data_IF_539711729775
#
_entry.id   IF_539711729775
#
_cell.length_a   1.000
_cell.length_b   1.000
_cell.length_c   1.000
_cell.angle_alpha   90.00
_cell.angle_beta   90.00
_cell.angle_gamma   90.00
#
_symmetry.space_group_name_H-M   'P 1'
#
loop_
_entity.id
_entity.type
_entity.pdbx_description
1 polymer ?
#
# COMPACT_ATOMS: atom_id res chain seq x y z
N UNK A 1 -33.41 12.77 -0.40
CA UNK A 1 -33.14 11.44 -0.12
C UNK A 1 -33.08 11.25 1.29
N UNK A 2 -32.41 11.38 2.72
CA UNK A 2 -33.09 11.29 3.90
C UNK A 2 -34.14 12.04 4.74
N UNK A 3 -33.70 13.39 3.61
CA UNK A 3 -34.73 14.53 4.34
C UNK A 3 -36.26 14.13 3.59
N UNK A 4 -36.55 13.38 2.43
CA UNK A 4 -37.15 13.11 1.97
C UNK A 4 -38.11 11.43 2.23
N UNK A 5 -37.54 10.93 3.59
CA UNK A 5 -37.98 9.52 4.33
C UNK A 5 -37.36 8.53 3.40
N UNK A 6 -36.30 8.25 2.61
CA UNK A 6 -35.56 7.46 2.38
C UNK A 6 -35.07 6.87 3.27
N UNK A 7 -34.82 5.35 3.41
CA UNK A 7 -33.87 4.90 4.63
C UNK A 7 -31.78 4.76 4.04
N UNK A 8 -31.45 4.45 4.79
CA UNK A 8 -29.77 4.54 5.12
C UNK A 8 -29.56 3.61 4.05
N UNK A 9 -30.43 2.42 3.93
CA UNK A 9 -30.38 1.09 3.09
C UNK A 9 -30.71 2.03 1.71
N UNK A 10 -31.82 2.67 1.50
CA UNK A 10 -32.04 2.72 0.39
C UNK A 10 -31.13 4.32 -0.76
N UNK A 11 -30.54 4.76 0.20
CA UNK A 11 -29.09 5.49 -0.21
C UNK A 11 -27.98 5.03 -0.07
N UNK A 12 -27.61 3.67 0.52
CA UNK A 12 -26.78 2.56 -0.16
C UNK A 12 -26.63 1.69 -1.45
N UNK A 13 -28.30 1.34 -1.50
CA UNK A 13 -28.65 0.64 -2.72
C UNK A 13 -28.46 1.69 -3.77
N UNK A 14 -28.78 2.72 -4.14
CA UNK A 14 -28.10 4.26 -5.23
C UNK A 14 -27.11 4.21 -5.04
N UNK A 15 -26.01 3.95 -4.59
CA UNK A 15 -24.51 4.08 -4.36
C UNK A 15 -24.29 2.64 -4.86
N UNK A 16 -24.43 1.83 -4.34
CA UNK A 16 -24.17 0.92 -4.98
C UNK A 16 -25.53 -0.48 -5.14
N UNK A 17 -25.48 -0.35 -6.79
CA UNK A 17 -26.65 -1.33 -7.36
C UNK A 17 -26.44 -3.05 -6.89
N UNK A 18 -25.29 -3.40 -7.01
CA UNK A 18 -24.84 -4.73 -6.29
C UNK A 18 -25.05 -5.57 -5.11
N UNK A 19 -25.72 -4.15 -4.30
CA UNK A 19 -25.80 -4.60 -2.93
C UNK A 19 -27.53 -5.19 -2.56
N UNK A 20 -27.87 -6.51 -2.33
CA UNK A 20 -29.20 -6.75 -2.23
C UNK A 20 -29.83 -6.32 -0.93
N UNK A 21 -29.19 -6.54 -0.10
CA UNK A 21 -29.13 -6.73 1.35
C UNK A 21 -27.98 -6.29 2.28
N UNK A 22 -27.66 -5.09 3.10
CA UNK A 22 -26.85 -5.34 3.89
C UNK A 22 -26.62 -6.92 4.91
N UNK A 23 -25.56 -7.59 5.09
CA UNK A 23 -25.77 -8.32 5.95
C UNK A 23 -26.41 -8.54 7.37
N UNK A 24 -26.96 -9.15 7.87
CA UNK A 24 -27.74 -9.30 9.08
C UNK A 24 -26.68 -8.61 10.46
N UNK A 25 -27.09 -7.71 11.04
CA UNK A 25 -26.77 -7.65 11.88
C UNK A 25 -25.99 -5.95 11.93
N UNK A 26 -25.93 -5.08 10.48
CA UNK A 26 -25.70 -3.66 10.11
C UNK A 26 -26.30 -3.29 10.98
N UNK A 27 -25.99 -1.78 12.40
CA UNK A 27 -26.12 -1.29 12.81
C UNK A 27 -26.28 0.07 11.67
N UNK A 28 -27.27 1.22 12.11
CA UNK A 28 -27.61 2.45 11.02
C UNK A 28 -26.35 3.31 11.48
N UNK A 29 -25.60 3.54 12.46
CA UNK A 29 -24.73 4.32 12.48
C UNK A 29 -23.24 3.63 11.87
N UNK A 30 -23.08 2.12 11.27
CA UNK A 30 -22.33 1.22 10.68
C UNK A 30 -22.32 1.57 9.06
N UNK A 31 -23.90 1.38 8.72
CA UNK A 31 -24.03 2.04 7.61
C UNK A 31 -24.07 3.91 7.57
N UNK A 32 -23.80 4.59 8.30
CA UNK A 32 -23.59 6.00 8.08
C UNK A 32 -22.65 6.36 8.11
N UNK A 33 -21.91 5.51 8.93
CA UNK A 33 -20.03 5.32 9.02
C UNK A 33 -19.24 5.52 7.58
N UNK A 34 -20.28 4.39 6.68
CA UNK A 34 -19.72 3.53 5.24
C UNK A 34 -20.47 4.81 4.28
N UNK A 35 -21.43 5.19 4.85
CA UNK A 35 -22.15 6.37 3.73
C UNK A 35 -21.21 7.23 3.63
N UNK A 36 -20.79 7.84 4.72
CA UNK A 36 -20.18 9.63 5.12
C UNK A 36 -18.79 8.80 4.49
N UNK A 37 -17.60 7.96 4.78
CA UNK A 37 -16.24 7.61 3.74
C UNK A 37 -16.57 7.56 2.06
N UNK A 38 -18.30 7.23 1.61
CA UNK A 38 -17.80 6.91 0.82
C UNK A 38 -18.44 8.25 -0.27
N UNK A 39 -19.09 9.12 1.01
CA UNK A 39 -19.62 10.25 0.29
C UNK A 39 -18.84 11.38 0.02
N UNK A 40 -17.69 11.04 1.33
CA UNK A 40 -16.44 11.73 1.44
C UNK A 40 -15.23 11.61 0.49
N UNK A 41 -15.63 10.34 -0.14
CA UNK A 41 -13.98 10.00 -1.18
C UNK A 41 -13.90 11.32 -2.30
N UNK A 42 -12.42 11.51 -2.18
CA UNK A 42 -12.87 12.04 -3.68
C UNK A 42 -12.73 11.61 -5.20
N UNK A 43 -13.69 12.02 -5.88
CA UNK A 43 -13.97 11.62 -7.20
C UNK A 43 -13.10 10.74 -8.07
N UNK A 44 -13.39 9.47 -8.59
CA UNK A 44 -12.08 9.06 -9.06
C UNK A 44 -11.66 9.93 -10.40
N UNK A 45 -10.70 9.45 -10.54
CA UNK A 45 -9.80 10.46 -11.37
C UNK A 45 -10.11 9.73 -13.02
N UNK A 46 -11.04 10.85 -14.20
CA UNK A 46 -10.85 10.21 -15.33
C UNK A 46 -9.58 10.27 -16.13
N UNK A 47 -9.89 8.81 -17.18
CA UNK A 47 -8.55 9.29 -17.99
C UNK A 47 -8.73 10.26 -18.84
N UNK A 48 -7.01 10.91 -19.05
CA UNK A 48 -7.02 11.48 -19.91
C UNK A 48 -6.75 10.86 -21.28
N UNK A 49 -7.62 11.37 -22.49
CA UNK A 49 -8.03 11.41 -24.04
C UNK A 49 -6.73 11.35 -24.56
N UNK A 50 -5.57 12.38 -24.38
CA UNK A 50 -4.58 12.84 -24.93
C UNK A 50 -3.19 12.28 -24.30
N UNK A 51 -2.99 11.06 -23.69
CA UNK A 51 -2.30 10.52 -23.42
C UNK A 51 -2.29 8.78 -23.32
N UNK A 52 -1.87 8.01 -24.70
CA UNK A 52 -2.43 6.39 -24.55
C UNK A 52 -1.30 5.83 -24.65
N UNK A 53 0.22 6.20 -25.54
CA UNK A 53 0.95 5.33 -26.17
C UNK A 53 1.82 5.34 -25.32
N UNK A 54 3.20 4.29 -25.13
CA UNK A 54 4.59 3.92 -24.36
C UNK A 54 4.95 5.55 -25.18
N UNK A 55 5.02 5.95 -26.25
CA UNK A 55 5.74 7.36 -26.37
C UNK A 55 5.52 8.15 -25.65
N UNK A 56 4.14 8.57 -25.24
CA UNK A 56 3.50 9.60 -24.50
C UNK A 56 4.09 9.91 -22.99
N UNK A 57 4.26 8.51 -22.37
CA UNK A 57 4.81 8.73 -21.11
C UNK A 57 6.41 8.99 -21.64
N UNK A 58 6.86 8.60 -22.82
CA UNK A 58 8.19 9.04 -22.12
C UNK A 58 8.82 10.28 -22.71
N UNK A 59 7.77 10.90 -23.31
CA UNK A 59 7.86 12.75 -23.66
C UNK A 59 7.34 13.19 -21.97
N UNK A 60 5.92 12.46 -21.33
CA UNK A 60 6.18 13.21 -20.05
C UNK A 60 7.19 13.01 -19.37
N UNK A 61 7.93 12.36 -19.07
CA UNK A 61 9.00 12.06 -18.52
C UNK A 61 10.30 13.08 -18.36
N UNK A 62 10.22 13.27 -20.32
CA UNK A 62 11.30 14.46 -20.46
C UNK A 62 11.14 15.26 -20.53
N UNK A 63 9.33 15.84 -20.29
CA UNK A 63 9.21 17.60 -19.96
C UNK A 63 8.63 17.91 -18.81
N UNK A 64 8.38 16.43 -18.16
CA UNK A 64 8.07 17.32 -16.46
C UNK A 64 9.09 17.39 -15.52
N UNK A 65 8.69 18.13 -14.79
CA UNK A 65 9.60 18.66 -13.63
C UNK A 65 9.30 18.35 -12.38
N UNK A 66 8.20 17.48 -11.90
CA UNK A 66 7.53 17.98 -10.80
C UNK A 66 6.67 16.30 -10.97
N UNK A 67 7.33 15.35 -11.02
CA UNK A 67 7.06 13.50 -11.02
C UNK A 67 6.89 13.44 -9.37
N UNK A 68 5.60 12.51 -9.30
CA UNK A 68 5.58 12.40 -8.07
C UNK A 68 5.73 10.42 -8.46
N UNK A 69 6.20 9.72 -7.75
CA UNK A 69 6.63 8.38 -7.33
C UNK A 69 5.24 8.03 -6.88
N UNK A 70 4.75 6.82 -7.03
CA UNK A 70 4.67 6.01 -6.14
C UNK A 70 4.83 4.61 -6.18
N UNK A 71 5.41 3.80 -5.04
CA UNK A 71 5.94 2.71 -4.99
C UNK A 71 5.76 1.75 -3.81
N UNK A 72 5.91 0.23 -4.53
CA UNK A 72 5.43 -0.53 -3.54
C UNK A 72 6.16 -1.91 -4.12
N UNK A 73 5.50 -2.74 -3.03
CA UNK A 73 7.09 -4.41 -3.70
C UNK A 73 7.72 -4.52 -4.63
N UNK A 74 6.63 -4.33 -5.80
CA UNK A 74 7.06 -4.57 -7.12
C UNK A 74 8.30 -3.60 -7.56
N UNK A 75 8.85 -3.40 -7.32
CA UNK A 75 9.90 -2.34 -7.76
C UNK A 75 11.13 -3.14 -6.84
N UNK A 76 11.12 -3.70 -5.67
CA UNK A 76 12.20 -4.94 -4.83
C UNK A 76 12.00 -6.32 -5.34
N UNK A 77 11.29 -6.94 -6.01
CA UNK A 77 10.66 -8.20 -6.05
C UNK A 77 12.11 -8.96 -7.04
N UNK A 78 12.58 -7.84 -7.72
CA UNK A 78 14.22 -8.29 -9.05
C UNK A 78 15.56 -7.86 -7.91
N UNK A 79 15.36 -7.81 -6.92
CA UNK A 79 16.38 -7.31 -5.77
C UNK A 79 16.91 -8.81 -5.45
N UNK A 80 15.35 -9.67 -5.06
CA UNK A 80 15.45 -10.62 -4.39
C UNK A 80 14.57 -10.80 -2.69
N UNK A 81 13.97 -9.49 -2.95
CA UNK A 81 12.77 -9.58 -1.75
C UNK A 81 11.28 -9.94 -2.26
N UNK A 82 11.02 -10.97 -1.92
CA UNK A 82 9.78 -11.69 -2.44
C UNK A 82 8.74 -10.55 -1.93
N UNK A 83 7.93 -10.84 -2.87
CA UNK A 83 6.07 -9.56 -2.71
C UNK A 83 5.43 -10.97 -1.31
N UNK A 84 4.45 -10.06 -1.10
CA UNK A 84 3.77 -10.67 -0.19
C UNK A 84 2.45 -11.82 -0.61
N UNK A 85 2.48 -11.21 -2.14
CA UNK A 85 0.85 -11.69 -2.73
C UNK A 85 1.28 -12.74 -3.91
N UNK A 86 2.51 -12.78 -4.47
CA UNK A 86 2.31 -14.32 -5.45
C UNK A 86 2.46 -15.52 -4.97
N UNK A 87 2.17 -16.12 -5.64
CA UNK A 87 2.21 -17.71 -5.28
C UNK A 87 3.62 -18.20 -4.91
N UNK A 88 4.69 -17.89 -4.69
CA UNK A 88 5.81 -17.94 -4.16
C UNK A 88 6.05 -16.91 -3.32
N UNK A 89 5.31 -15.90 -2.51
CA UNK A 89 5.42 -14.69 -1.73
C UNK A 89 5.58 -15.09 -0.46
N UNK A 90 5.71 -14.26 0.24
CA UNK A 90 5.93 -14.39 1.68
C UNK A 90 4.93 -14.99 2.47
N UNK A 91 3.53 -14.70 1.95
CA UNK A 91 2.05 -15.38 2.52
C UNK A 91 2.03 -16.70 2.62
N UNK A 92 2.07 -16.93 1.28
CA UNK A 92 2.66 -18.43 1.13
C UNK A 92 3.46 -19.69 2.03
N UNK A 93 4.10 -19.08 2.53
CA UNK A 93 5.45 -19.59 3.25
C UNK A 93 4.81 -19.94 4.54
N UNK A 94 4.40 -18.39 5.05
CA UNK A 94 4.04 -18.33 6.35
C UNK A 94 2.77 -18.95 6.90
N UNK A 95 2.03 -19.46 5.80
CA UNK A 95 0.53 -20.33 6.28
C UNK A 95 1.33 -21.98 6.57
N UNK A 96 2.72 -22.23 5.88
CA UNK A 96 3.26 -23.60 6.00
C UNK A 96 4.38 -23.48 7.27
N UNK A 97 4.94 -22.22 7.73
CA UNK A 97 6.14 -22.17 8.76
C UNK A 97 5.35 -21.76 10.35
N UNK A 98 4.35 -20.76 10.14
CA UNK A 98 3.32 -20.26 10.93
C UNK A 98 1.52 -20.99 10.98
N UNK A 99 1.22 -22.43 11.08
CA UNK A 99 -0.34 -22.85 11.02
C UNK A 99 -0.98 -21.93 12.15
N UNK A 100 -0.66 -21.50 13.14
CA UNK A 100 -1.90 -20.78 13.50
C UNK A 100 -1.87 -19.40 13.49
N UNK A 101 -1.02 -18.87 12.45
CA UNK A 101 -1.38 -17.75 11.94
C UNK A 101 -2.96 -17.56 11.62
N UNK A 102 -4.32 -16.56 11.67
CA UNK A 102 -5.02 -16.33 11.21
C UNK A 102 -5.66 -16.16 9.56
N UNK A 103 -4.13 -15.48 9.32
CA UNK A 103 -4.10 -14.89 7.91
C UNK A 103 -2.66 -14.28 8.05
N UNK A 104 -1.97 -14.20 6.80
CA UNK A 104 -0.86 -13.89 6.57
C UNK A 104 -0.54 -11.83 6.91
N UNK A 105 -1.71 -11.30 6.73
CA UNK A 105 -1.78 -9.94 7.37
C UNK A 105 -1.75 -9.66 8.83
N UNK A 106 -1.92 -10.85 9.65
CA UNK A 106 -1.96 -10.37 10.91
C UNK A 106 -0.44 -10.93 11.65
N UNK A 107 0.36 -11.17 10.87
CA UNK A 107 1.85 -11.13 11.33
C UNK A 107 2.17 -8.92 10.98
N UNK A 108 1.24 -8.56 10.81
CA UNK A 108 0.76 -6.97 11.00
C UNK A 108 0.27 -6.22 11.81
N UNK A 109 -0.86 -7.25 12.43
CA UNK A 109 -1.55 -6.91 13.70
C UNK A 109 -0.04 -6.77 14.91
N UNK A 110 -1.17 -5.32 15.23
CA UNK A 110 -0.12 -5.02 16.54
C UNK A 110 -0.74 -6.27 17.89
N UNK A 111 -1.80 -6.71 17.96
CA UNK A 111 -2.33 -7.44 18.81
C UNK A 111 -2.00 -9.07 18.80
N UNK A 112 -1.35 -9.29 17.52
CA UNK A 112 -0.98 -10.63 17.26
C UNK A 112 0.42 -10.49 17.84
N UNK A 113 0.70 -9.38 17.30
CA UNK A 113 2.61 -8.92 17.77
C UNK A 113 3.19 -9.38 19.19
N UNK A 114 2.20 -8.38 19.97
CA UNK A 114 2.14 -8.78 21.66
C UNK A 114 1.97 -10.13 22.13
N UNK A 115 1.30 -11.18 21.83
CA UNK A 115 0.90 -12.62 21.93
C UNK A 115 2.25 -13.46 21.06
N UNK A 116 2.29 -13.36 20.41
CA UNK A 116 3.19 -14.17 19.19
C UNK A 116 4.30 -13.26 18.19
N UNK A 117 5.44 -12.29 18.89
CA UNK A 117 6.36 -11.94 17.87
C UNK A 117 7.25 -12.42 17.00
N UNK A 118 7.18 -13.54 17.25
CA UNK A 118 8.05 -14.70 16.08
C UNK A 118 7.89 -14.75 14.41
N UNK A 119 6.68 -14.59 13.95
CA UNK A 119 6.50 -14.37 12.60
C UNK A 119 6.52 -13.26 11.91
N UNK A 120 6.50 -11.80 12.79
CA UNK A 120 6.88 -10.24 12.12
C UNK A 120 8.75 -10.78 12.16
N UNK A 121 9.74 -10.90 13.21
CA UNK A 121 11.08 -11.41 13.74
C UNK A 121 11.85 -11.79 12.30
N UNK A 122 10.76 -13.17 11.98
CA UNK A 122 11.41 -14.16 10.97
C UNK A 122 11.63 -13.17 9.67
N UNK A 123 10.12 -12.73 9.77
CA UNK A 123 10.03 -12.15 8.20
C UNK A 123 11.06 -10.63 8.09
N UNK A 124 11.47 -10.11 9.26
CA UNK A 124 11.87 -8.97 9.33
C UNK A 124 13.69 -9.03 9.73
N UNK A 125 14.14 -10.71 9.69
CA UNK A 125 15.30 -11.14 9.17
C UNK A 125 15.54 -11.34 7.97
N UNK A 126 14.52 -11.63 7.23
CA UNK A 126 14.69 -11.82 5.11
C UNK A 126 14.93 -10.76 4.96
N UNK A 127 14.23 -9.46 5.39
CA UNK A 127 14.55 -8.19 4.66
C UNK A 127 15.43 -6.91 5.12
N UNK A 128 16.22 -7.79 6.04
CA UNK A 128 17.44 -6.62 6.93
C UNK A 128 17.97 -5.82 5.97
N UNK A 129 18.24 -4.63 6.39
CA UNK A 129 19.05 -3.78 5.32
C UNK A 129 20.67 -4.05 5.02
N UNK A 130 20.74 -3.76 3.83
CA UNK A 130 22.74 -4.28 3.92
C UNK A 130 22.78 -6.00 2.94
N UNK A 131 21.48 -6.61 2.85
CA UNK A 131 21.66 -7.87 2.28
C UNK A 131 21.61 -7.47 0.80
N UNK A 132 20.62 -5.89 0.45
CA UNK A 132 20.12 -5.92 -0.87
C UNK A 132 20.62 -5.11 -1.84
N UNK A 133 20.26 -5.28 -3.11
CA UNK A 133 21.23 -4.11 -4.15
C UNK A 133 19.97 -3.67 -4.68
N UNK A 134 19.87 -2.50 -4.96
CA UNK A 134 18.56 -1.75 -5.53
C UNK A 134 18.57 -2.11 -6.84
N UNK A 135 17.45 -2.03 -7.13
CA UNK A 135 16.92 -2.37 -8.52
C UNK A 135 16.91 -0.62 -9.63
N UNK A 136 16.82 -1.78 -10.92
CA UNK A 136 16.79 -0.94 -11.66
C UNK A 136 15.75 0.54 -11.73
N UNK A 137 14.40 0.06 -11.03
CA UNK A 137 13.98 1.06 -10.52
C UNK A 137 14.02 1.94 -9.77
N UNK A 138 14.64 1.37 -8.61
CA UNK A 138 15.20 2.02 -7.70
C UNK A 138 16.07 3.65 -8.66
N UNK A 139 17.06 2.87 -8.99
CA UNK A 139 17.92 3.86 -9.93
C UNK A 139 17.63 4.57 -10.77
N UNK A 140 16.41 4.72 -11.48
CA UNK A 140 15.57 5.34 -11.96
C UNK A 140 15.12 6.50 -11.56
N UNK A 141 14.48 5.93 -10.60
CA UNK A 141 13.93 7.24 -9.48
C UNK A 141 14.82 8.10 -8.75
N UNK A 142 15.84 7.53 -8.56
CA UNK A 142 17.13 8.32 -8.23
C UNK A 142 17.81 9.26 -9.79
N UNK A 143 17.55 8.78 -10.36
CA UNK A 143 17.76 9.66 -11.79
C UNK A 143 17.18 10.76 -12.47
N UNK A 144 15.88 10.36 -12.04
CA UNK A 144 14.75 11.49 -11.73
C UNK A 144 14.98 13.12 -10.57
N UNK A 145 15.54 12.47 -9.96
CA UNK A 145 16.34 13.25 -8.46
C UNK A 145 17.35 13.98 -8.81
N UNK A 146 18.36 13.66 -9.66
CA UNK A 146 19.62 14.26 -10.06
C UNK A 146 19.28 15.25 -11.14
N UNK A 147 18.38 14.64 -11.86
CA UNK A 147 17.79 15.37 -13.25
C UNK A 147 16.66 16.28 -12.68
N UNK A 148 16.24 17.11 -11.37
CA UNK A 148 16.07 17.68 -10.33
C UNK A 148 14.08 17.61 -11.27
N UNK A 149 14.26 16.44 -11.32
CA UNK A 149 12.48 16.31 -12.40
C UNK A 149 11.30 15.28 -10.90
N UNK A 150 12.24 14.89 -9.90
CA UNK A 150 11.52 13.90 -8.75
C UNK A 150 10.78 14.94 -7.96
N UNK A 151 9.59 15.08 -8.01
CA UNK A 151 8.87 15.87 -6.85
C UNK A 151 8.84 15.45 -5.08
N UNK A 152 8.57 14.11 -5.54
CA UNK A 152 8.45 13.11 -4.26
C UNK A 152 8.58 11.73 -4.70
N UNK A 153 9.28 10.30 -3.78
CA UNK A 153 8.59 8.89 -4.11
C UNK A 153 8.01 8.81 -2.63
N UNK A 154 6.61 8.82 -2.55
CA UNK A 154 6.40 8.18 -1.70
C UNK A 154 6.03 6.41 -1.51
N UNK A 155 6.77 5.86 -1.23
CA UNK A 155 7.08 4.10 -0.85
C UNK A 155 6.05 3.40 -0.24
N UNK A 156 5.81 2.55 -0.08
CA UNK A 156 5.02 1.21 1.11
C UNK A 156 6.42 0.42 1.18
N UNK A 157 7.13 0.43 0.37
CA UNK A 157 8.19 -0.42 0.81
C UNK A 157 9.07 -0.38 2.58
N UNK A 158 9.18 -1.20 3.31
CA UNK A 158 10.54 -0.99 4.61
C UNK A 158 12.09 -1.70 4.16
N UNK A 159 12.14 -2.16 3.38
CA UNK A 159 13.20 -2.75 2.70
C UNK A 159 14.29 -1.52 2.58
N UNK A 160 14.53 -0.35 2.98
CA UNK A 160 15.17 0.36 2.80
C UNK A 160 16.33 1.00 1.77
N UNK A 161 16.04 0.30 0.27
CA UNK A 161 16.23 -0.04 -0.81
C UNK A 161 16.64 1.84 -1.28
N UNK A 162 15.33 2.65 -1.29
CA UNK A 162 15.66 4.05 -1.53
C UNK A 162 16.62 4.72 -1.22
N UNK A 163 17.15 4.25 0.70
CA UNK A 163 18.24 5.26 0.67
C UNK A 163 19.63 4.64 0.41
N UNK A 164 19.51 3.30 -0.17
CA UNK A 164 20.66 2.73 -0.62
C UNK A 164 21.32 3.01 -2.05
N UNK A 165 19.86 3.17 -2.36
CA UNK A 165 20.09 3.87 -4.03
C UNK A 165 20.00 5.59 -3.84
N UNK A 166 20.20 6.11 -3.07
CA UNK A 166 20.26 7.23 -2.54
C UNK A 166 19.19 8.47 -2.73
N UNK A 167 18.14 7.93 -2.85
CA UNK A 167 17.14 9.01 -3.23
C UNK A 167 16.85 9.33 -1.69
N UNK A 168 17.01 10.95 -1.73
CA UNK A 168 16.19 11.95 -0.59
C UNK A 168 15.02 12.27 -0.48
N UNK A 169 14.66 12.79 -1.49
CA UNK A 169 12.60 13.10 -2.18
C UNK A 169 11.92 11.39 -1.90
N UNK A 170 11.99 11.19 -0.59
CA UNK A 170 11.37 9.64 -0.16
C UNK A 170 10.74 10.12 1.06
N UNK A 171 9.79 9.59 1.13
CA UNK A 171 8.29 9.69 2.26
C UNK A 171 7.83 7.88 2.73
N UNK A 172 8.39 7.47 3.53
CA UNK A 172 8.50 6.14 3.64
C UNK A 172 7.06 5.87 4.71
N UNK A 173 5.95 5.43 3.73
CA UNK A 173 4.34 5.57 4.27
C UNK A 173 3.95 4.41 5.38
N UNK A 174 5.24 3.56 5.66
CA UNK A 174 4.85 2.39 6.42
C UNK A 174 5.95 2.66 7.77
N UNK A 175 6.31 3.32 7.58
CA UNK A 175 7.92 3.84 8.74
C UNK A 175 8.91 3.46 8.83
N UNK A 176 10.10 4.04 9.60
CA UNK A 176 11.48 4.12 9.06
C UNK A 176 11.62 3.33 9.79
N UNK A 177 12.68 2.32 9.34
CA UNK A 177 13.36 0.83 10.11
C UNK A 177 14.48 1.64 11.33
N UNK A 178 15.24 2.86 10.64
CA UNK A 178 16.35 3.56 11.29
C UNK A 178 16.10 3.62 12.66
N UNK A 179 14.89 3.80 13.08
CA UNK A 179 13.92 4.26 14.86
C UNK A 179 13.09 2.60 15.23
N UNK A 180 13.80 1.90 14.69
CA UNK A 180 12.99 0.73 15.36
C UNK A 180 11.53 0.81 15.74
N UNK A 181 10.45 1.06 14.92
CA UNK A 181 9.29 1.70 15.22
C UNK A 181 8.50 0.50 14.93
N UNK A 182 8.45 -0.44 15.63
CA UNK A 182 7.96 -1.69 15.63
C UNK A 182 6.08 -1.60 15.29
N UNK A 183 6.20 -0.83 16.17
CA UNK A 183 4.75 -0.23 16.53
C UNK A 183 3.95 0.82 15.51
N UNK A 184 4.87 1.26 14.84
CA UNK A 184 3.99 2.03 12.77
C UNK A 184 3.76 0.80 12.10
N UNK A 185 4.52 -0.23 11.81
CA UNK A 185 4.60 -1.31 11.06
C UNK A 185 3.34 -2.00 11.38
N UNK A 186 3.21 -2.66 12.22
CA UNK A 186 1.97 -3.23 13.10
C UNK A 186 0.84 -2.91 13.56
N UNK A 187 1.04 -1.42 13.91
CA UNK A 187 -0.27 -0.75 14.50
C UNK A 187 -1.09 0.16 12.66
N UNK A 188 -0.65 -0.29 11.29
CA UNK A 188 -1.41 0.38 10.70
C UNK A 188 -2.12 -0.73 9.99
N UNK A 189 -2.72 -1.28 9.94
CA UNK A 189 -3.35 -2.46 9.19
C UNK A 189 -4.59 -2.55 8.20
N UNK A 190 -4.85 -0.69 7.80
CA UNK A 190 -5.56 -0.06 7.03
C UNK A 190 -5.37 0.09 5.64
N UNK A 191 -3.30 0.07 5.14
CA UNK A 191 -2.51 0.08 4.15
C UNK A 191 -2.33 -0.90 3.58
N UNK A 192 -2.07 -1.87 4.32
CA UNK A 192 -1.17 -3.38 3.82
C UNK A 192 -2.61 -3.99 2.96
N UNK A 193 -3.96 -3.91 3.11
CA UNK A 193 -4.93 -4.39 2.73
C UNK A 193 -5.42 -3.99 1.08
N UNK A 194 -4.78 -2.88 0.93
CA UNK A 194 -5.05 -1.99 -0.28
C UNK A 194 -3.62 -2.28 -1.87
N UNK A 195 -2.93 -3.20 -1.43
CA UNK A 195 -1.81 -3.49 -2.13
C UNK A 195 -1.48 -4.69 -2.89
#
# INVERSE_FOLDING_TARGET
MLSEGASLIDVLKTLYPGIEEPPEGWSDHLIMSILTEIIDRPPRREKLAAYNTFEDAVELFRTRKRILMLTGAGVSVSCGIPDFRSKDGIYARLHVEFPELPDPTSMFDIRYFIHDPAPFYDFAMEIFPGQFEPSISHKFIRQLEVNNQLLRNYTQNIDTLEKEAHIERVVECHGKDSSCNIFFIVSAPLFVKFS
#
